data_IF_811089761779
#
_entry.id   IF_811089761779
#
_cell.length_a   1.000
_cell.length_b   1.000
_cell.length_c   1.000
_cell.angle_alpha   90.00
_cell.angle_beta   90.00
_cell.angle_gamma   90.00
#
_symmetry.space_group_name_H-M   'P 1'
#
loop_
_entity.id
_entity.type
_entity.pdbx_description
1 polymer ?
#
# COMPACT_ATOMS: atom_id res chain seq x y z
N UNK A 1 6.38 17.26 -12.67
CA UNK A 1 6.58 16.43 -11.96
C UNK A 1 7.26 16.34 -10.63
N UNK A 2 8.06 16.99 -10.65
CA UNK A 2 8.70 17.41 -9.36
C UNK A 2 7.80 18.52 -8.63
N UNK A 3 6.59 19.06 -8.69
CA UNK A 3 5.65 19.57 -8.44
C UNK A 3 4.72 19.30 -7.17
N UNK A 4 4.88 17.88 -6.89
CA UNK A 4 3.96 17.15 -6.46
C UNK A 4 4.53 16.68 -4.76
N UNK A 5 5.93 16.92 -5.59
CA UNK A 5 6.83 16.58 -4.07
C UNK A 5 7.01 17.68 -3.37
N UNK A 6 7.27 19.03 -4.55
CA UNK A 6 7.89 20.37 -3.83
C UNK A 6 6.26 20.86 -3.13
N UNK A 7 4.93 20.78 -3.71
CA UNK A 7 3.79 21.06 -3.18
C UNK A 7 3.70 20.59 -1.50
N UNK A 8 4.19 19.49 -1.08
CA UNK A 8 3.66 18.67 0.23
C UNK A 8 5.23 19.00 1.19
N UNK A 9 6.04 19.57 0.56
CA UNK A 9 6.98 20.09 1.29
C UNK A 9 6.94 21.33 1.82
N UNK A 10 5.77 22.18 0.97
CA UNK A 10 5.55 23.59 1.03
C UNK A 10 4.77 23.46 2.38
N UNK A 11 3.84 22.87 2.36
CA UNK A 11 2.68 22.77 3.08
C UNK A 11 3.43 22.52 4.58
N UNK A 12 3.94 21.46 4.86
CA UNK A 12 4.77 21.31 6.05
C UNK A 12 5.93 22.29 6.78
N UNK A 13 6.94 22.33 5.31
CA UNK A 13 7.87 23.16 6.15
C UNK A 13 9.41 22.62 6.28
N UNK A 14 8.83 21.20 6.15
CA UNK A 14 10.32 19.99 6.12
C UNK A 14 10.09 19.19 5.00
N UNK A 15 10.80 18.59 4.60
CA UNK A 15 11.33 17.44 3.42
C UNK A 15 10.41 16.12 4.30
N UNK A 16 9.89 15.50 3.42
CA UNK A 16 8.99 14.91 3.87
C UNK A 16 10.11 13.36 3.79
N UNK A 17 10.21 12.69 4.63
CA UNK A 17 11.39 11.53 5.12
C UNK A 17 10.29 10.68 3.97
N UNK A 18 11.44 9.78 3.79
CA UNK A 18 11.15 8.81 2.18
C UNK A 18 9.82 7.79 2.65
N UNK A 19 9.98 7.53 4.15
CA UNK A 19 8.82 6.68 4.82
C UNK A 19 7.66 7.78 4.20
N UNK A 20 7.67 8.64 4.85
CA UNK A 20 6.17 9.67 4.58
C UNK A 20 5.95 9.52 3.26
N UNK A 21 6.68 9.73 2.59
CA UNK A 21 5.97 10.17 0.95
C UNK A 21 5.88 8.54 0.74
N UNK A 22 6.12 7.19 0.49
CA UNK A 22 6.00 6.39 -0.02
C UNK A 22 4.68 5.71 1.21
N UNK A 23 4.12 6.52 1.67
CA UNK A 23 2.94 6.40 2.63
C UNK A 23 2.03 7.28 2.49
N UNK A 24 2.31 7.98 1.88
CA UNK A 24 1.04 9.31 0.87
C UNK A 24 0.91 9.02 -0.66
N UNK A 25 1.99 8.43 -1.32
CA UNK A 25 2.21 7.75 -2.87
C UNK A 25 0.77 6.60 -2.17
N UNK A 26 0.99 5.83 -1.49
CA UNK A 26 -0.19 4.85 -1.11
C UNK A 26 -1.41 5.06 -1.40
N UNK A 27 -1.43 6.30 -0.29
CA UNK A 27 -2.52 6.63 -0.06
C UNK A 27 -3.21 7.30 -1.63
N UNK A 28 -2.69 8.29 -2.53
CA UNK A 28 -2.78 8.61 -3.37
C UNK A 28 -3.41 7.72 -4.45
N UNK A 29 -2.76 6.55 -4.26
CA UNK A 29 -2.92 5.04 -5.53
C UNK A 29 -3.88 4.46 -5.41
N UNK A 30 -4.26 4.49 -3.82
CA UNK A 30 -5.57 4.05 -3.46
C UNK A 30 -6.65 4.92 -3.44
N UNK A 31 -6.87 5.97 -3.40
CA UNK A 31 -7.84 6.99 -3.79
C UNK A 31 -7.79 7.12 -5.26
N UNK A 32 -6.91 6.61 -6.11
CA UNK A 32 -6.84 6.93 -7.55
C UNK A 32 -7.74 5.46 -7.89
N UNK A 33 -7.43 4.15 -7.36
CA UNK A 33 -8.00 2.52 -7.83
C UNK A 33 -9.65 3.20 -7.33
N UNK A 34 -10.10 3.70 -6.01
CA UNK A 34 -11.15 3.86 -6.03
C UNK A 34 -12.14 5.24 -7.01
N UNK A 35 -11.18 6.04 -7.42
CA UNK A 35 -11.66 6.60 -8.29
C UNK A 35 -12.16 6.03 -9.39
N UNK A 36 -10.70 5.32 -10.19
CA UNK A 36 -11.17 4.29 -11.28
C UNK A 36 -12.20 3.24 -11.24
N UNK A 37 -12.76 2.86 -10.34
CA UNK A 37 -13.78 2.06 -10.06
C UNK A 37 -14.71 2.60 -10.24
N UNK A 38 -15.19 3.91 -9.31
CA UNK A 38 -16.11 4.42 -9.47
C UNK A 38 -16.33 5.50 -10.43
N UNK A 39 -15.54 5.39 -11.92
CA UNK A 39 -15.63 6.22 -12.66
C UNK A 39 -16.80 5.39 -13.55
N UNK A 40 -17.43 5.73 -13.92
CA UNK A 40 -18.16 4.53 -15.42
C UNK A 40 -17.40 4.55 -16.65
N UNK A 41 -17.52 3.30 -16.95
CA UNK A 41 -17.16 2.84 -18.52
C UNK A 41 -16.95 3.77 -19.31
N UNK A 42 -18.25 4.51 -19.83
CA UNK A 42 -18.28 5.67 -20.46
C UNK A 42 -17.27 7.16 -20.88
N UNK A 43 -17.21 7.03 -19.78
CA UNK A 43 -15.76 8.38 -18.95
C UNK A 43 -14.46 8.02 -19.29
N UNK A 44 -14.06 7.42 -20.66
CA UNK A 44 -12.80 6.93 -20.63
C UNK A 44 -11.34 7.91 -20.88
N UNK A 45 -12.01 9.07 -21.06
CA UNK A 45 -10.90 10.33 -21.05
C UNK A 45 -10.65 10.44 -19.43
N UNK A 46 -11.53 10.17 -18.70
CA UNK A 46 -10.81 10.06 -17.18
C UNK A 46 -10.37 9.17 -16.33
N UNK A 47 -10.72 7.95 -17.34
CA UNK A 47 -10.31 6.85 -16.77
C UNK A 47 -8.91 6.61 -17.22
N UNK A 48 -8.40 7.13 -18.33
CA UNK A 48 -7.01 6.87 -19.14
C UNK A 48 -6.29 7.94 -18.61
N UNK A 49 -6.68 9.14 -18.28
CA UNK A 49 -5.86 10.09 -17.14
C UNK A 49 -5.35 9.53 -16.29
N UNK A 50 -6.80 8.79 -14.97
CA UNK A 50 -6.69 8.06 -13.96
C UNK A 50 -5.43 6.87 -13.83
N UNK A 51 -5.49 6.10 -15.05
CA UNK A 51 -4.57 5.12 -15.30
C UNK A 51 -3.24 5.60 -15.79
N UNK A 52 -3.02 7.00 -16.24
CA UNK A 52 -1.80 7.30 -16.55
C UNK A 52 -1.07 7.61 -15.25
N UNK A 53 -1.82 7.97 -14.36
CA UNK A 53 -1.47 9.33 -13.03
C UNK A 53 -1.03 7.85 -12.13
N UNK A 54 -2.45 6.74 -11.94
CA UNK A 54 -1.78 5.48 -11.35
C UNK A 54 -0.38 5.00 -11.75
N UNK A 55 -0.32 4.37 -13.01
CA UNK A 55 0.78 4.14 -13.25
C UNK A 55 2.01 5.13 -12.93
N UNK A 56 2.20 6.26 -13.19
CA UNK A 56 3.24 6.89 -12.68
C UNK A 56 3.47 6.83 -11.04
N UNK A 57 2.40 6.97 -10.20
CA UNK A 57 2.45 6.78 -9.07
C UNK A 57 3.18 5.20 -8.55
N UNK A 58 2.75 4.36 -9.36
CA UNK A 58 3.11 2.95 -8.99
C UNK A 58 4.49 2.58 -9.55
N UNK A 59 5.47 3.64 -10.48
CA UNK A 59 6.42 3.55 -10.47
C UNK A 59 7.47 4.09 -9.17
N UNK A 60 6.86 5.05 -8.49
CA UNK A 60 7.33 5.06 -6.76
C UNK A 60 7.29 4.45 -5.77
N UNK A 61 6.75 3.57 -5.91
CA UNK A 61 6.13 2.69 -5.62
C UNK A 61 7.16 1.32 -5.69
N UNK A 62 7.13 0.39 -4.65
CA UNK A 62 7.88 -0.54 -4.51
C UNK A 62 6.57 -1.63 -4.60
N UNK A 63 7.12 -2.79 -5.70
CA UNK A 63 5.90 -3.49 -6.22
C UNK A 63 4.47 -4.14 -5.05
N UNK A 64 3.50 -3.33 -5.41
CA UNK A 64 2.36 -3.49 -4.57
C UNK A 64 1.63 -4.48 -3.93
N UNK A 65 1.49 -5.29 -3.35
CA UNK A 65 0.85 -6.43 -3.41
C UNK A 65 -0.97 -6.49 -3.56
N UNK A 66 -1.29 -6.77 -3.84
CA UNK A 66 -3.00 -7.33 -3.77
C UNK A 66 -3.37 -7.68 -2.79
N UNK A 67 -4.38 -7.25 -2.16
CA UNK A 67 -4.94 -8.62 -1.24
C UNK A 67 -4.90 -9.45 -0.92
N UNK A 68 -4.93 -10.50 -1.85
CA UNK A 68 -5.13 -11.86 -2.12
C UNK A 68 -3.41 -12.57 -1.87
N UNK A 69 -2.37 -11.49 -2.58
CA UNK A 69 -0.60 -11.48 -2.16
C UNK A 69 -0.80 -11.20 -0.95
N UNK A 70 -1.15 -10.49 -0.37
CA UNK A 70 -0.69 -10.19 0.97
C UNK A 70 -1.31 -11.33 1.72
N UNK A 71 -2.27 -11.97 1.56
CA UNK A 71 -2.96 -13.47 2.33
C UNK A 71 -1.98 -14.13 2.42
N UNK A 72 -1.68 -14.15 0.81
CA UNK A 72 -0.84 -15.48 0.63
C UNK A 72 0.31 -15.03 1.30
N UNK A 73 1.16 -14.10 1.44
CA UNK A 73 2.28 -13.60 1.90
C UNK A 73 2.70 -13.77 3.84
N UNK A 74 1.33 -13.48 4.03
CA UNK A 74 0.81 -13.53 5.54
C UNK A 74 1.54 -15.01 5.84
N UNK A 75 0.39 -15.92 5.47
CA UNK A 75 0.24 -17.30 5.69
C UNK A 75 1.68 -17.65 5.18
N UNK A 76 2.66 -17.49 4.36
CA UNK A 76 3.85 -17.72 3.76
C UNK A 76 5.10 -17.40 5.16
N UNK A 77 4.61 -16.49 5.52
CA UNK A 77 5.74 -15.91 6.50
C UNK A 77 5.13 -16.54 8.33
N UNK A 78 4.54 -16.87 8.22
CA UNK A 78 3.52 -17.30 9.78
C UNK A 78 3.99 -19.00 9.44
N UNK A 79 4.00 -19.55 8.04
CA UNK A 79 4.44 -21.20 7.82
C UNK A 79 6.33 -20.99 8.12
N UNK A 80 6.60 -20.01 7.92
CA UNK A 80 8.51 -20.15 7.29
C UNK A 80 8.80 -19.82 8.62
N UNK A 81 8.06 -19.20 9.69
CA UNK A 81 8.64 -18.87 10.90
C UNK A 81 8.02 -19.98 12.34
N UNK A 82 7.17 -20.91 11.80
CA UNK A 82 6.13 -21.44 12.79
C UNK A 82 5.44 -20.70 13.76
N UNK A 83 5.18 -19.77 13.36
CA UNK A 83 4.34 -19.08 13.77
C UNK A 83 2.47 -19.67 13.69
N UNK A 84 1.85 -19.39 14.69
CA UNK A 84 0.60 -19.63 14.86
C UNK A 84 -0.38 -18.39 14.72
N UNK A 85 -1.69 -18.52 13.79
CA UNK A 85 -2.36 -17.29 13.57
C UNK A 85 -3.16 -16.69 14.12
N UNK A 86 -2.32 -16.93 15.77
CA UNK A 86 -3.21 -16.06 16.61
C UNK A 86 -2.98 -14.54 17.11
N UNK A 87 -3.91 -14.04 17.61
CA UNK A 87 -4.19 -12.85 18.18
C UNK A 87 -2.61 -12.51 18.86
N UNK A 88 -2.21 -13.41 19.80
CA UNK A 88 -1.15 -13.17 20.58
C UNK A 88 0.41 -13.11 19.93
N UNK A 89 0.13 -13.85 18.83
CA UNK A 89 1.30 -13.65 17.44
C UNK A 89 1.50 -12.24 16.79
N UNK A 90 -0.06 -11.96 16.49
CA UNK A 90 -0.64 -10.56 15.63
C UNK A 90 0.77 -9.96 15.50
N UNK A 91 1.52 -9.04 16.65
CA UNK A 91 2.31 -8.30 17.08
C UNK A 91 3.27 -8.49 15.76
N UNK A 92 4.02 -9.89 16.36
CA UNK A 92 5.16 -10.43 15.48
C UNK A 92 4.81 -10.57 14.06
N UNK A 93 4.17 -10.95 13.81
CA UNK A 93 3.92 -11.25 11.77
C UNK A 93 4.03 -9.81 11.76
N UNK A 94 2.77 -9.12 12.21
CA UNK A 94 2.96 -7.15 11.81
C UNK A 94 4.52 -7.18 11.62
N UNK A 95 5.03 -6.87 12.64
CA UNK A 95 6.51 -6.26 12.54
C UNK A 95 7.41 -7.07 11.28
N UNK A 96 7.26 -8.25 11.32
CA UNK A 96 8.05 -9.16 10.29
C UNK A 96 7.83 -9.11 9.28
N UNK A 97 6.64 -9.09 8.81
CA UNK A 97 6.00 -8.86 7.25
C UNK A 97 6.41 -7.06 7.23
N UNK A 98 6.01 -6.05 7.71
CA UNK A 98 6.62 -4.70 7.80
C UNK A 98 7.64 -4.45 7.47
N UNK A 99 8.82 -5.25 7.92
CA UNK A 99 10.37 -5.34 7.85
C UNK A 99 10.71 -6.10 6.09
N UNK A 100 9.77 -7.49 5.81
CA UNK A 100 9.95 -7.83 4.68
C UNK A 100 9.70 -7.50 3.47
N UNK A 101 8.27 -6.78 4.18
CA UNK A 101 7.46 -5.71 2.94
C UNK A 101 7.67 -4.46 2.74
N UNK A 102 8.53 -3.65 3.40
CA UNK A 102 8.76 -2.62 3.31
C UNK A 102 8.48 -1.68 2.27
N UNK A 103 7.58 -0.54 2.33
CA UNK A 103 6.56 -0.02 1.62
C UNK A 103 6.16 -0.82 0.20
N UNK A 104 6.12 -1.92 0.05
CA UNK A 104 4.88 -2.96 -0.85
C UNK A 104 3.64 -2.86 0.12
N UNK A 105 3.74 -2.81 1.05
CA UNK A 105 2.06 -2.75 1.60
C UNK A 105 1.68 -1.67 2.83
N UNK A 106 0.98 -0.89 2.84
CA UNK A 106 0.84 -0.56 4.05
C UNK A 106 0.66 -1.13 5.51
N UNK A 107 0.75 -0.56 7.16
CA UNK A 107 0.06 -1.61 7.64
C UNK A 107 -1.60 -1.73 8.06
N UNK A 108 -2.27 -0.89 7.08
CA UNK A 108 -3.74 -0.97 7.70
C UNK A 108 -3.89 -2.62 6.71
N UNK A 109 -3.61 -2.54 5.61
CA UNK A 109 -3.97 -3.43 4.40
C UNK A 109 -3.26 -4.71 4.90
N UNK A 110 -2.05 -4.68 5.81
CA UNK A 110 -1.64 -6.04 6.11
C UNK A 110 -2.02 -6.35 7.86
N UNK A 111 -3.00 -5.44 8.36
CA UNK A 111 -3.66 -5.85 9.34
C UNK A 111 -4.98 -6.07 8.83
N UNK A 112 -5.71 -5.64 7.72
CA UNK A 112 -6.98 -6.49 7.11
C UNK A 112 -6.40 -8.06 6.43
N UNK A 113 -5.30 -8.00 6.11
CA UNK A 113 -4.97 -9.62 5.83
C UNK A 113 -4.91 -10.34 6.39
N UNK A 114 -4.19 -10.07 7.49
CA UNK A 114 -3.73 -10.80 8.86
C UNK A 114 -5.07 -10.89 9.63
N UNK A 115 -5.83 -9.95 9.45
CA UNK A 115 -7.45 -10.16 10.40
C UNK A 115 -8.27 -11.21 9.90
N UNK A 116 -7.85 -11.56 7.86
CA UNK A 116 -8.65 -12.96 7.45
C UNK A 116 -8.10 -14.02 7.77
N UNK A 117 -6.74 -14.01 8.00
CA UNK A 117 -6.19 -15.36 8.71
C UNK A 117 -6.06 -15.99 9.81
N UNK A 118 -6.12 -14.66 10.96
CA UNK A 118 -6.04 -14.96 12.38
C UNK A 118 -7.63 -15.93 12.36
N UNK A 119 -7.18 -16.95 13.26
CA UNK A 119 -8.30 -17.82 13.83
C UNK A 119 -9.05 -17.12 15.09
#
# INVERSE_FOLDING_TARGET
>A
MISAIGLAEKEKGEALSKEEALKFIQKEVKQLKETIESTPSTRTDLLEEANKKLKILESYLPKQLSPEELVTEVERFIKENNLEAIKKNQGQIMKGLMEKLQGATDGKSLNIALSKVLK
#
